data_IF_481788793385
#
_entry.id   IF_481788793385
#
_cell.length_a   1.000
_cell.length_b   1.000
_cell.length_c   1.000
_cell.angle_alpha   90.00
_cell.angle_beta   90.00
_cell.angle_gamma   90.00
#
_symmetry.space_group_name_H-M   'P 1'
#
loop_
_entity.id
_entity.type
_entity.pdbx_description
1 polymer ?
#
# COMPACT_ATOMS: atom_id res chain seq x y z
N UNK A 1 8.57 0.65 18.38
CA UNK A 1 7.34 0.34 17.21
C UNK A 1 6.74 1.80 16.99
N UNK A 2 7.11 2.72 15.80
CA UNK A 2 6.26 3.82 15.53
C UNK A 2 5.18 3.16 15.16
N UNK A 3 3.67 3.64 16.22
CA UNK A 3 2.55 3.41 15.75
C UNK A 3 2.15 4.35 14.46
N UNK A 4 1.75 4.22 13.83
CA UNK A 4 0.94 4.87 12.45
C UNK A 4 0.31 5.39 13.35
N UNK A 5 0.07 6.82 13.09
CA UNK A 5 -1.11 8.07 13.52
C UNK A 5 -1.65 8.27 12.67
N UNK A 6 -2.60 7.12 12.12
CA UNK A 6 -3.74 7.15 10.80
C UNK A 6 -4.83 7.77 11.34
N UNK A 7 -5.20 8.97 10.86
CA UNK A 7 -6.43 9.90 10.88
C UNK A 7 -7.90 9.56 10.24
N UNK A 8 -7.09 9.22 8.91
CA UNK A 8 -7.93 8.93 7.79
C UNK A 8 -7.95 7.37 6.75
N UNK A 9 -8.30 6.72 6.87
CA UNK A 9 -8.11 5.33 6.16
C UNK A 9 -8.93 4.31 4.99
N UNK A 10 -8.57 3.71 4.33
CA UNK A 10 -10.26 3.20 3.68
C UNK A 10 -9.25 1.84 2.94
N UNK A 11 -10.20 1.25 2.21
CA UNK A 11 -9.51 -0.09 1.66
C UNK A 11 -8.87 0.28 0.31
N UNK A 12 -7.47 -0.68 0.29
CA UNK A 12 -7.03 -0.98 -1.36
C UNK A 12 -8.08 -1.90 -2.13
N UNK A 13 -8.70 -0.91 -3.23
CA UNK A 13 -9.53 -1.64 -4.02
C UNK A 13 -9.28 -1.93 -5.30
N UNK A 14 -9.43 -3.03 -6.35
CA UNK A 14 -9.52 -3.14 -8.10
C UNK A 14 -7.94 -3.24 -8.03
N UNK A 15 -6.71 -3.76 -7.23
CA UNK A 15 -5.42 -4.09 -7.61
C UNK A 15 -5.23 -5.04 -8.20
N UNK A 16 -6.13 -6.06 -8.85
CA UNK A 16 -6.28 -6.87 -10.21
C UNK A 16 -6.35 -5.95 -11.24
N UNK A 17 -6.83 -5.00 -11.76
CA UNK A 17 -7.17 -4.27 -13.30
C UNK A 17 -6.16 -2.81 -13.37
N UNK A 18 -5.99 -2.56 -11.61
CA UNK A 18 -5.31 -0.95 -11.99
C UNK A 18 -4.20 -0.81 -10.67
N UNK A 19 -3.69 0.11 -10.91
CA UNK A 19 -2.74 0.56 -9.86
C UNK A 19 -3.86 1.10 -8.91
N UNK A 20 -3.37 1.45 -7.38
CA UNK A 20 -3.86 2.00 -6.66
C UNK A 20 -2.96 3.16 -6.25
N UNK A 21 -3.91 4.38 -6.50
CA UNK A 21 -3.49 6.00 -5.37
C UNK A 21 -4.47 6.65 -5.12
N UNK A 22 -4.41 7.38 -4.19
CA UNK A 22 -5.38 8.54 -3.52
C UNK A 22 -5.67 9.65 -4.78
N UNK A 23 -6.61 9.92 -4.61
CA UNK A 23 -7.19 10.72 -6.01
C UNK A 23 -6.33 12.17 -5.90
N UNK A 24 -6.27 12.59 -4.73
CA UNK A 24 -5.15 14.01 -4.06
C UNK A 24 -3.89 13.94 -4.26
N UNK A 25 -3.24 12.89 -4.36
CA UNK A 25 -1.77 11.78 -4.38
C UNK A 25 -1.01 12.07 -3.23
N UNK A 26 -2.11 12.34 -2.09
CA UNK A 26 -1.46 12.16 -0.99
C UNK A 26 -0.86 10.44 -0.75
N UNK A 27 0.55 10.67 -0.24
CA UNK A 27 1.34 9.00 0.04
C UNK A 27 0.74 8.75 1.46
N UNK A 28 0.19 7.34 1.50
CA UNK A 28 0.03 6.46 2.75
C UNK A 28 0.80 5.63 3.18
N UNK A 29 0.28 5.00 4.53
CA UNK A 29 0.49 3.52 4.74
C UNK A 29 0.00 2.62 4.13
N UNK A 30 1.03 1.39 4.38
CA UNK A 30 -0.10 -0.13 3.99
C UNK A 30 -0.50 -0.57 5.25
N UNK A 31 -1.27 -1.15 5.22
CA UNK A 31 -2.32 -2.34 6.41
C UNK A 31 -2.15 -3.40 5.55
N UNK A 32 -1.71 -4.71 5.72
CA UNK A 32 -1.63 -5.50 5.84
C UNK A 32 -2.47 -6.71 6.53
N UNK A 33 -4.25 -6.53 6.16
CA UNK A 33 -5.25 -6.93 6.80
C UNK A 33 -5.83 -8.45 6.76
N UNK A 34 -4.70 -8.89 6.05
CA UNK A 34 -4.64 -10.48 5.54
C UNK A 34 -4.10 -11.33 6.49
N UNK A 35 -4.12 -12.65 6.39
CA UNK A 35 -3.20 -13.67 7.80
C UNK A 35 -1.59 -14.06 7.28
N UNK A 36 -1.39 -13.41 5.86
CA UNK A 36 -0.10 -14.08 5.88
C UNK A 36 0.82 -12.53 4.83
N UNK A 37 2.12 -12.24 5.26
CA UNK A 37 2.86 -11.38 4.34
C UNK A 37 2.55 -11.61 2.88
N UNK A 38 2.43 -10.35 2.48
CA UNK A 38 2.13 -10.03 0.57
C UNK A 38 3.85 -9.14 0.49
N UNK A 39 4.20 -9.83 -0.31
CA UNK A 39 5.29 -9.03 -1.87
C UNK A 39 4.50 -8.17 -2.82
N UNK A 40 4.83 -7.28 -2.78
CA UNK A 40 3.75 -5.76 -3.83
C UNK A 40 4.77 -5.25 -4.03
N UNK A 41 5.00 -4.78 -5.50
CA UNK A 41 5.31 -3.64 -6.39
C UNK A 41 4.83 -2.51 -6.21
N UNK A 42 5.50 -1.31 -5.35
CA UNK A 42 5.18 -0.29 -5.12
C UNK A 42 6.07 0.85 -4.93
N UNK A 43 5.63 1.98 -5.29
CA UNK A 43 6.16 3.29 -5.58
C UNK A 43 6.18 4.09 -4.09
N UNK A 44 7.36 4.36 -3.69
CA UNK A 44 7.78 4.86 -2.02
C UNK A 44 7.50 6.21 -2.46
N UNK A 45 7.04 7.33 -1.68
CA UNK A 45 6.72 8.77 -1.16
C UNK A 45 7.75 9.42 -2.25
N UNK A 46 9.06 9.09 -1.72
CA UNK A 46 10.40 9.67 -2.06
C UNK A 46 10.77 9.34 -3.70
N UNK A 47 10.04 8.70 -4.25
CA UNK A 47 10.60 8.27 -5.94
C UNK A 47 10.47 8.83 -6.81
N UNK A 48 10.63 8.94 -7.82
CA UNK A 48 10.20 9.05 -9.21
C UNK A 48 9.30 8.27 -9.56
N UNK A 49 8.56 9.34 -10.39
CA UNK A 49 6.52 8.77 -10.74
C UNK A 49 7.23 7.87 -11.60
N UNK A 50 6.45 6.64 -12.13
CA UNK A 50 6.78 5.53 -12.81
C UNK A 50 7.70 4.33 -12.08
N UNK A 51 8.84 4.75 -11.23
CA UNK A 51 9.53 3.55 -10.47
C UNK A 51 8.66 3.09 -9.51
N UNK A 52 8.61 1.52 -9.32
CA UNK A 52 8.63 0.69 -8.52
C UNK A 52 10.06 0.04 -8.41
N UNK A 53 9.30 -0.95 -6.80
CA UNK A 53 10.16 -1.63 -5.80
C UNK A 53 9.52 -2.71 -5.66
N UNK A 54 10.03 -3.88 -5.43
CA UNK A 54 9.20 -4.75 -4.60
C UNK A 54 9.63 -4.73 -3.03
N UNK A 55 8.30 -4.86 -2.15
CA UNK A 55 8.63 -4.72 -0.44
C UNK A 55 7.50 -5.91 -0.27
N UNK A 56 7.38 -6.44 1.12
CA UNK A 56 7.04 -7.37 2.06
C UNK A 56 6.18 -6.32 3.00
N UNK A 57 5.04 -6.85 2.88
CA UNK A 57 4.60 -6.18 3.59
C UNK A 57 3.18 -6.83 5.03
N UNK A 58 4.02 -7.15 5.82
CA UNK A 58 3.82 -7.67 7.47
C UNK A 58 2.59 -7.77 7.59
N UNK A 59 1.36 -8.36 8.26
CA UNK A 59 0.76 -8.54 9.11
C UNK A 59 0.12 -7.47 9.75
N UNK A 60 -1.05 -6.37 9.62
CA UNK A 60 -0.73 -5.15 10.08
C UNK A 60 -0.61 -4.01 9.74
N UNK A 61 -0.18 -3.03 10.05
CA UNK A 61 0.15 -1.32 9.91
C UNK A 61 1.84 -1.51 9.39
N UNK A 62 2.44 -1.42 8.69
CA UNK A 62 3.75 -1.37 7.44
C UNK A 62 4.14 0.20 7.85
N UNK A 63 5.33 0.45 8.12
CA UNK A 63 6.11 1.78 8.11
C UNK A 63 6.40 2.69 7.08
N UNK A 64 6.60 1.78 5.92
CA UNK A 64 6.50 2.17 4.29
C UNK A 64 5.84 2.76 4.19
N UNK A 65 5.81 4.58 3.59
CA UNK A 65 4.82 5.68 3.09
C UNK A 65 5.03 5.73 1.52
N UNK A 66 4.06 5.06 0.76
CA UNK A 66 3.48 4.90 -0.82
C UNK A 66 2.75 5.88 -1.25
N UNK A 67 2.92 6.33 -2.33
CA UNK A 67 1.94 6.87 -3.43
C UNK A 67 1.61 5.88 -4.50
N UNK A 68 2.27 4.98 -4.51
CA UNK A 68 1.49 3.99 -5.44
C UNK A 68 1.70 2.50 -5.54
N UNK A 69 0.68 1.79 -5.18
CA UNK A 69 0.47 0.67 -5.17
C UNK A 69 0.50 0.10 -6.25
N UNK A 70 1.21 -0.84 -7.04
CA UNK A 70 0.62 -1.36 -8.69
C UNK A 70 0.18 -2.59 -8.74
N UNK A 71 -0.66 -2.55 -9.57
CA UNK A 71 -1.53 -3.63 -9.82
C UNK A 71 -1.04 -4.99 -10.01
N UNK A 72 -1.47 -6.22 -9.52
CA UNK A 72 -0.83 -7.74 -9.31
C UNK A 72 -2.08 -8.40 -9.54
N UNK A 73 -1.61 -9.88 -9.85
CA UNK A 73 -2.45 -10.65 -10.06
C UNK A 73 -3.24 -11.62 -8.90
N UNK A 74 -2.55 -11.29 -7.61
CA UNK A 74 -2.69 -11.88 -6.43
C UNK A 74 -3.90 -11.64 -6.00
N UNK A 75 -4.59 -12.54 -5.71
CA UNK A 75 -6.07 -12.75 -5.35
C UNK A 75 -6.09 -12.85 -3.95
N UNK A 76 -7.27 -12.53 -3.33
CA UNK A 76 -7.46 -12.17 -1.89
C UNK A 76 -6.59 -11.62 -0.91
N UNK A 77 -5.73 -10.69 -1.53
CA UNK A 77 -5.12 -9.61 -0.63
C UNK A 77 -5.95 -8.74 -0.20
N UNK A 78 -5.95 -8.52 1.44
CA UNK A 78 -6.49 -7.67 2.33
C UNK A 78 -6.19 -6.47 2.60
N UNK A 79 -5.73 -5.29 1.83
CA UNK A 79 -5.17 -4.39 2.32
C UNK A 79 -6.16 -2.78 2.29
N UNK A 80 -5.31 -2.50 3.31
CA UNK A 80 -6.09 -1.00 3.61
C UNK A 80 -4.66 0.32 3.59
N UNK A 81 -5.01 1.20 3.32
CA UNK A 81 -4.16 2.73 3.17
C UNK A 81 -4.75 3.38 4.34
N UNK A 82 -3.64 4.26 4.90
CA UNK A 82 -4.05 4.97 5.45
C UNK A 82 -2.90 6.45 5.75
N UNK A 83 -3.55 7.60 6.51
CA UNK A 83 -2.53 8.57 6.45
C UNK A 83 -3.04 9.54 7.78
#
# INVERSE_FOLDING_TARGET
>A
MISAQIGKMGAITNLVNENFSLDDGQCFNVKNDGIQPVALYVQLAGMQDGDFIETNFDIGWNPEIVKVVKQTSLSNIKLKWGY
#
